data_IF_233184687081
#
_entry.id   IF_233184687081
#
_cell.length_a   1.000
_cell.length_b   1.000
_cell.length_c   1.000
_cell.angle_alpha   90.00
_cell.angle_beta   90.00
_cell.angle_gamma   90.00
#
_symmetry.space_group_name_H-M   'P 1'
#
loop_
_entity.id
_entity.type
_entity.pdbx_description
1 polymer ?
#
# COMPACT_ATOMS: atom_id res chain seq x y z
N UNK A 1 -15.83 -3.50 12.82
CA UNK A 1 -15.67 -4.42 11.85
C UNK A 1 -15.65 -5.65 12.27
N UNK A 2 -17.25 -6.34 11.03
CA UNK A 2 -17.19 -7.71 11.04
C UNK A 2 -16.27 -7.88 10.06
N UNK A 3 -15.48 -8.79 10.48
CA UNK A 3 -14.41 -9.77 9.63
C UNK A 3 -15.28 -11.17 9.31
N UNK A 4 -15.63 -11.55 8.00
CA UNK A 4 -16.11 -12.79 7.63
C UNK A 4 -15.10 -13.97 7.73
N UNK A 5 -15.02 -14.46 9.32
CA UNK A 5 -14.45 -15.41 9.49
C UNK A 5 -12.36 -14.65 9.70
N UNK A 6 -11.52 -15.41 8.87
CA UNK A 6 -10.11 -14.95 9.34
C UNK A 6 -9.83 -13.83 8.00
N UNK A 7 -11.09 -13.45 7.32
CA UNK A 7 -10.62 -12.58 5.68
C UNK A 7 -11.00 -10.73 6.33
N UNK A 8 -10.34 -10.05 6.09
CA UNK A 8 -10.56 -8.89 6.26
C UNK A 8 -11.46 -8.22 4.96
N UNK A 9 -10.79 -8.17 3.91
CA UNK A 9 -11.03 -7.95 2.47
C UNK A 9 -11.80 -9.25 1.61
N UNK A 10 -13.32 -9.28 2.08
CA UNK A 10 -13.46 -10.93 1.16
C UNK A 10 -13.78 -10.00 -0.40
N UNK A 11 -13.62 -11.37 -1.31
CA UNK A 11 -13.88 -11.51 -2.99
C UNK A 11 -15.33 -11.61 -2.67
N UNK A 12 -15.79 -12.48 -4.00
CA UNK A 12 -16.84 -12.59 -4.68
C UNK A 12 -17.48 -13.65 -3.70
N UNK A 13 -16.68 -14.30 -2.98
CA UNK A 13 -17.02 -15.51 -1.89
C UNK A 13 -16.70 -15.04 -0.38
N UNK A 14 -17.46 -15.26 0.48
CA UNK A 14 -17.22 -13.97 1.60
C UNK A 14 -15.99 -14.82 2.32
N UNK A 15 -15.77 -15.86 2.70
CA UNK A 15 -14.64 -16.79 2.89
C UNK A 15 -13.22 -16.54 2.21
N UNK A 16 -13.10 -15.74 1.16
CA UNK A 16 -11.47 -15.55 0.80
C UNK A 16 -11.84 -14.28 0.52
N UNK A 17 -10.06 -13.75 0.59
CA UNK A 17 -9.76 -13.15 0.10
C UNK A 17 -9.71 -12.74 -1.31
N UNK A 18 -9.64 -10.76 -1.24
CA UNK A 18 -9.83 -10.45 -2.97
C UNK A 18 -8.85 -10.86 -3.36
N UNK A 19 -8.80 -10.75 -4.54
CA UNK A 19 -8.30 -11.15 -5.60
C UNK A 19 -6.55 -10.03 -5.65
N UNK A 20 -5.63 -9.87 -6.28
CA UNK A 20 -4.94 -8.82 -6.71
C UNK A 20 -6.05 -7.99 -8.18
N UNK A 21 -6.04 -8.70 -8.79
CA UNK A 21 -7.22 -8.38 -10.03
C UNK A 21 -8.17 -7.36 -10.07
N UNK A 22 -8.86 -8.29 -8.70
CA UNK A 22 -10.11 -7.08 -8.04
C UNK A 22 -9.53 -5.68 -6.99
N UNK A 23 -8.52 -6.01 -6.35
CA UNK A 23 -7.87 -4.94 -5.88
C UNK A 23 -7.29 -3.48 -6.94
N UNK A 24 -7.04 -4.32 -8.08
CA UNK A 24 -6.26 -2.93 -8.98
C UNK A 24 -7.41 -2.60 -9.80
N UNK A 25 -8.87 -3.23 -9.78
CA UNK A 25 -9.25 -2.25 -10.65
C UNK A 25 -10.36 -1.48 -9.70
N UNK A 26 -10.50 -1.89 -8.59
CA UNK A 26 -11.05 -1.34 -7.24
C UNK A 26 -10.04 0.19 -7.21
N UNK A 27 -8.55 -0.07 -7.30
CA UNK A 27 -7.92 1.17 -7.47
C UNK A 27 -7.77 1.91 -8.89
N UNK A 28 -8.28 1.87 -9.87
CA UNK A 28 -8.41 1.94 -10.68
C UNK A 28 -9.64 3.04 -10.78
N UNK A 29 -10.74 2.56 -10.44
CA UNK A 29 -12.28 2.84 -10.19
C UNK A 29 -12.06 4.21 -9.07
N UNK A 30 -11.29 4.25 -8.20
CA UNK A 30 -11.12 5.67 -7.43
C UNK A 30 -10.21 6.53 -8.05
N UNK A 31 -9.02 5.77 -8.61
CA UNK A 31 -8.49 7.13 -9.03
C UNK A 31 -8.97 7.82 -10.29
N UNK A 32 -10.30 7.06 -10.98
CA UNK A 32 -11.04 7.51 -12.22
C UNK A 32 -11.80 8.97 -11.54
N UNK A 33 -12.28 9.34 -10.57
CA UNK A 33 -12.77 10.05 -9.44
C UNK A 33 -11.96 11.01 -8.70
N UNK A 34 -10.73 10.91 -8.52
CA UNK A 34 -9.48 12.01 -7.91
C UNK A 34 -9.18 13.27 -8.67
N UNK A 35 -9.14 14.70 -8.61
CA UNK A 35 -8.33 15.48 -9.71
C UNK A 35 -6.44 15.66 -9.22
N UNK A 36 -6.25 14.01 -9.38
CA UNK A 36 -4.70 14.11 -9.34
C UNK A 36 -4.54 12.97 -10.70
N UNK A 37 -2.89 13.30 -10.94
CA UNK A 37 -2.62 12.67 -12.19
C UNK A 37 -2.30 11.26 -11.83
N UNK A 38 -2.16 10.43 -13.23
CA UNK A 38 -2.29 9.07 -12.88
C UNK A 38 -1.31 8.48 -11.84
N UNK A 39 -2.01 7.74 -11.08
CA UNK A 39 -1.40 6.99 -9.97
C UNK A 39 -1.25 5.47 -9.89
N UNK A 40 -0.46 5.18 -9.90
CA UNK A 40 -0.71 3.44 -9.75
C UNK A 40 -1.01 2.75 -8.21
N UNK A 41 -0.85 1.79 -7.54
CA UNK A 41 -0.80 1.14 -6.02
C UNK A 41 0.54 1.19 -5.92
N UNK A 42 1.65 1.47 -6.46
CA UNK A 42 3.08 1.13 -6.04
C UNK A 42 3.72 2.93 -6.17
N UNK A 43 2.66 4.01 -6.27
CA UNK A 43 3.36 5.00 -6.22
C UNK A 43 2.73 5.21 -4.51
N UNK A 44 1.65 4.70 -4.34
CA UNK A 44 0.91 4.82 -2.90
C UNK A 44 2.44 4.80 -1.90
N UNK A 45 2.72 3.73 -1.90
CA UNK A 45 3.80 3.08 -1.17
C UNK A 45 5.22 3.98 -0.93
N UNK A 46 5.23 5.00 -2.19
CA UNK A 46 6.60 5.21 -2.85
C UNK A 46 6.39 6.66 -1.66
N UNK A 47 4.78 7.65 -1.86
CA UNK A 47 4.02 8.72 -0.86
C UNK A 47 4.50 8.44 0.12
N UNK A 48 4.08 7.22 0.98
CA UNK A 48 4.79 6.77 2.33
C UNK A 48 5.40 6.94 2.65
N UNK A 49 6.99 6.37 1.81
CA UNK A 49 8.10 6.62 2.32
C UNK A 49 8.67 8.06 2.30
N UNK A 50 8.16 8.73 1.48
CA UNK A 50 8.69 10.43 1.37
C UNK A 50 8.22 11.12 2.54
N UNK A 51 6.78 10.40 2.47
CA UNK A 51 5.54 11.39 4.09
C UNK A 51 6.44 11.25 5.17
N UNK A 52 6.91 9.73 5.25
CA UNK A 52 7.36 9.61 6.62
C UNK A 52 8.80 10.05 7.35
N UNK A 53 9.21 10.47 5.50
CA UNK A 53 10.81 11.20 5.76
C UNK A 53 10.63 12.58 5.83
N UNK A 54 9.66 13.11 5.60
CA UNK A 54 9.30 14.87 5.66
C UNK A 54 8.82 14.82 7.31
N UNK A 55 8.00 13.78 7.95
CA UNK A 55 7.46 14.14 9.17
C UNK A 55 8.70 13.59 9.87
N UNK A 56 9.87 13.27 9.70
CA UNK A 56 11.16 13.14 10.47
C UNK A 56 11.08 11.38 11.39
N UNK A 57 10.38 11.10 10.73
CA UNK A 57 10.18 9.29 10.63
C UNK A 57 11.65 8.95 10.47
N UNK A 58 12.87 7.85 11.34
CA UNK A 58 13.88 7.27 10.63
C UNK A 58 14.06 6.63 9.86
N UNK A 59 15.04 6.61 9.20
CA UNK A 59 14.75 5.41 7.96
C UNK A 59 14.64 4.07 8.30
N UNK A 60 15.17 3.38 9.54
CA UNK A 60 15.20 2.29 9.43
C UNK A 60 13.76 1.39 10.55
N UNK A 61 13.16 3.16 10.75
CA UNK A 61 11.68 2.49 11.09
C UNK A 61 10.53 2.57 9.73
N UNK A 62 10.83 3.30 8.78
CA UNK A 62 10.34 3.24 7.77
C UNK A 62 10.62 2.43 6.63
N UNK A 63 11.94 2.25 6.54
CA UNK A 63 12.12 0.25 6.07
C UNK A 63 11.06 -1.00 6.99
N UNK A 64 11.17 -0.65 8.32
CA UNK A 64 10.63 -2.12 8.82
C UNK A 64 8.94 -1.55 8.30
N UNK A 65 8.39 -0.50 8.64
CA UNK A 65 7.02 -0.51 8.08
C UNK A 65 7.04 -0.74 6.92
N UNK A 66 7.70 -0.73 5.90
CA UNK A 66 7.32 -1.14 4.51
C UNK A 66 7.77 -2.72 4.30
N UNK A 67 7.83 -3.45 5.20
CA UNK A 67 8.48 -4.77 5.34
C UNK A 67 9.89 -5.16 4.47
N UNK A 68 10.69 -4.34 4.72
CA UNK A 68 12.59 -4.33 3.72
C UNK A 68 13.07 -5.26 4.78
N UNK A 69 13.77 -6.31 3.73
CA UNK A 69 14.79 -6.69 5.09
C UNK A 69 15.74 -6.24 5.41
N UNK A 70 16.67 -6.07 6.57
CA UNK A 70 17.90 -4.95 6.73
C UNK A 70 18.55 -5.68 6.04
N UNK A 71 18.79 -5.35 4.67
CA UNK A 71 20.09 -6.15 4.26
C UNK A 71 20.86 -5.27 3.15
N UNK A 72 21.29 -4.12 4.36
CA UNK A 72 22.20 -3.79 4.23
C UNK A 72 23.05 -2.45 2.75
N UNK A 73 23.04 -1.63 2.39
CA UNK A 73 23.47 -0.31 1.88
C UNK A 73 22.60 0.65 1.30
N UNK A 74 22.82 1.87 2.41
CA UNK A 74 22.23 3.18 1.79
C UNK A 74 22.86 3.23 0.10
N UNK A 75 21.63 4.06 -0.45
CA UNK A 75 21.37 5.26 -2.03
C UNK A 75 20.50 6.26 -1.83
N UNK A 76 20.86 7.46 -1.51
CA UNK A 76 20.16 8.51 -1.62
C UNK A 76 19.92 8.51 -2.97
N UNK A 77 18.41 9.15 -3.73
CA UNK A 77 19.06 10.22 -4.01
C UNK A 77 17.04 10.33 -4.02
#
# INVERSE_FOLDING_TARGET
MATYDDVLFPGGDLDKPITISAANRYIRRIRDGLPIEDWRTHDFRRSLSTGASELGVMPHVVEKMLGHELGGGISCL
#
